data_IF_890762276580
#
_entry.id   IF_890762276580
#
_cell.length_a   1.000
_cell.length_b   1.000
_cell.length_c   1.000
_cell.angle_alpha   90.00
_cell.angle_beta   90.00
_cell.angle_gamma   90.00
#
_symmetry.space_group_name_H-M   'P 1'
#
loop_
_entity.id
_entity.type
_entity.pdbx_description
1 polymer ?
#
# COMPACT_ATOMS: atom_id res chain seq x y z
N UNK A 1 66.91 -43.74 -0.18
CA UNK A 1 67.66 -43.59 1.02
C UNK A 1 68.96 -42.87 1.52
N UNK A 2 69.17 -42.03 2.18
CA UNK A 2 68.56 -41.44 3.29
C UNK A 2 69.36 -40.68 4.14
N UNK A 3 68.71 -39.84 4.74
CA UNK A 3 68.77 -38.98 5.97
C UNK A 3 69.84 -37.58 5.66
N UNK A 4 68.90 -36.37 5.41
CA UNK A 4 68.75 -35.73 6.92
C UNK A 4 70.24 -35.35 7.49
N UNK A 5 70.72 -34.34 7.91
CA UNK A 5 70.11 -32.71 7.98
C UNK A 5 70.70 -31.97 8.74
N UNK A 6 70.93 -30.60 8.88
CA UNK A 6 71.24 -29.47 9.57
C UNK A 6 72.30 -29.34 10.17
N UNK A 7 73.23 -28.00 9.95
CA UNK A 7 73.54 -27.08 10.94
C UNK A 7 73.70 -26.02 10.38
N UNK A 8 73.14 -24.39 10.15
CA UNK A 8 73.04 -23.45 11.68
C UNK A 8 74.56 -23.13 11.26
N UNK A 9 74.99 -21.90 10.77
CA UNK A 9 74.99 -20.87 11.29
C UNK A 9 75.53 -19.78 10.11
N UNK A 10 75.15 -18.60 9.17
CA UNK A 10 75.31 -17.47 9.40
C UNK A 10 74.48 -16.65 8.63
N UNK A 11 73.65 -15.67 9.32
CA UNK A 11 73.14 -14.47 9.64
C UNK A 11 73.54 -13.19 7.76
N UNK A 12 72.44 -12.73 7.87
CA UNK A 12 71.96 -11.48 7.24
C UNK A 12 72.50 -11.21 5.62
N UNK A 13 70.90 -11.38 4.62
CA UNK A 13 70.50 -9.65 4.54
C UNK A 13 69.27 -9.53 3.97
N UNK A 14 68.56 -8.83 4.66
CA UNK A 14 66.56 -8.06 4.15
C UNK A 14 66.55 -8.65 2.88
N UNK A 15 65.68 -8.81 2.70
CA UNK A 15 64.81 -8.51 1.35
C UNK A 15 62.84 -8.43 2.08
N UNK A 16 62.33 -7.42 2.06
CA UNK A 16 60.81 -7.55 2.49
C UNK A 16 60.11 -8.76 2.04
N UNK A 17 59.39 -9.44 2.69
CA UNK A 17 58.09 -9.83 2.97
C UNK A 17 56.97 -9.19 3.47
N UNK A 18 56.18 -7.92 3.39
CA UNK A 18 55.13 -7.89 3.80
C UNK A 18 54.19 -8.88 3.24
N UNK A 19 53.97 -9.80 4.12
CA UNK A 19 52.21 -10.51 4.14
C UNK A 19 51.42 -9.81 4.30
N UNK A 20 50.79 -9.79 3.53
CA UNK A 20 49.59 -8.99 3.46
C UNK A 20 49.06 -9.85 4.18
N UNK A 21 47.95 -10.36 5.25
CA UNK A 21 47.17 -11.12 5.77
C UNK A 21 45.80 -10.74 4.61
N UNK A 22 44.96 -11.77 4.23
CA UNK A 22 43.68 -11.38 3.28
C UNK A 22 42.99 -10.93 4.24
N UNK A 23 43.25 -9.51 3.96
CA UNK A 23 42.09 -8.19 4.89
C UNK A 23 40.30 -8.97 4.75
N UNK A 24 39.91 -9.40 5.90
CA UNK A 24 38.29 -9.69 5.64
C UNK A 24 37.38 -8.28 5.46
N UNK A 25 37.67 -7.56 4.78
CA UNK A 25 37.11 -6.11 4.39
C UNK A 25 36.92 -6.46 2.91
N UNK A 26 35.49 -6.86 2.83
CA UNK A 26 34.97 -6.62 1.76
C UNK A 26 34.81 -7.77 1.21
N UNK A 27 33.81 -8.94 1.60
CA UNK A 27 33.18 -9.62 1.10
C UNK A 27 31.79 -9.33 0.51
N UNK A 28 32.22 -8.69 -0.89
CA UNK A 28 30.70 -8.30 -1.29
C UNK A 28 29.94 -9.17 -1.60
N UNK A 29 28.75 -9.61 -0.76
CA UNK A 29 28.49 -10.79 -1.04
C UNK A 29 27.31 -10.74 -2.11
N UNK A 30 27.89 -11.51 -3.41
CA UNK A 30 27.51 -11.48 -4.66
C UNK A 30 25.98 -11.85 -4.39
N UNK A 31 24.78 -11.19 -4.73
CA UNK A 31 23.77 -12.08 -4.23
C UNK A 31 23.86 -12.75 -5.71
N UNK A 32 23.07 -14.12 -5.71
CA UNK A 32 23.65 -14.66 -7.24
C UNK A 32 22.35 -14.75 -7.81
N UNK A 33 22.20 -14.82 -9.21
CA UNK A 33 20.81 -14.50 -10.31
C UNK A 33 19.82 -15.06 -9.27
N UNK A 34 19.86 -16.19 -9.40
CA UNK A 34 18.86 -17.02 -8.45
C UNK A 34 18.68 -16.35 -6.90
N UNK A 35 19.33 -15.93 -6.08
CA UNK A 35 19.06 -15.48 -5.31
C UNK A 35 17.93 -13.98 -5.43
N UNK A 36 18.08 -13.23 -7.02
CA UNK A 36 17.44 -12.07 -7.00
C UNK A 36 15.99 -12.25 -7.78
N UNK A 37 16.19 -13.35 -8.28
CA UNK A 37 14.69 -14.45 -8.99
C UNK A 37 13.93 -14.37 -7.87
N UNK A 38 14.43 -15.30 -6.61
CA UNK A 38 13.35 -15.25 -5.31
C UNK A 38 12.94 -14.39 -5.00
N UNK A 39 13.40 -13.19 -4.37
CA UNK A 39 13.21 -12.41 -3.99
C UNK A 39 12.25 -11.22 -4.79
N UNK A 40 12.96 -11.29 -5.90
CA UNK A 40 11.57 -10.74 -6.81
C UNK A 40 9.94 -11.24 -6.44
N UNK A 41 9.90 -12.51 -6.61
CA UNK A 41 8.24 -13.58 -6.44
C UNK A 41 8.44 -12.90 -4.81
N UNK A 42 9.41 -13.02 -4.12
CA UNK A 42 8.88 -12.40 -2.54
C UNK A 42 8.03 -11.11 -2.48
N UNK A 43 8.77 -10.29 -3.06
CA UNK A 43 8.26 -9.37 -2.88
C UNK A 43 6.66 -8.57 -3.98
N UNK A 44 7.01 -9.72 -5.07
CA UNK A 44 5.28 -9.46 -5.59
C UNK A 44 4.57 -10.21 -4.35
N UNK A 45 4.98 -10.90 -3.86
CA UNK A 45 3.66 -11.98 -2.46
C UNK A 45 3.37 -10.75 -1.40
N UNK A 46 4.72 -10.04 -0.90
CA UNK A 46 4.63 -9.63 0.02
C UNK A 46 3.75 -8.12 -0.75
N UNK A 47 3.91 -7.48 -1.81
CA UNK A 47 2.87 -6.57 -2.43
C UNK A 47 1.49 -6.78 -1.78
N UNK A 48 1.37 -8.37 -2.95
CA UNK A 48 -0.55 -8.84 -2.53
C UNK A 48 -1.01 -8.91 -1.32
N UNK A 49 0.01 -9.10 -0.42
CA UNK A 49 -0.39 -9.27 1.28
C UNK A 49 -0.77 -7.45 1.67
N UNK A 50 -0.11 -7.19 1.38
CA UNK A 50 -0.36 -5.26 1.83
C UNK A 50 -1.64 -4.70 1.27
N UNK A 51 -1.99 -5.21 -0.17
CA UNK A 51 -3.42 -4.98 -1.04
C UNK A 51 -4.09 -5.73 -0.20
N UNK A 52 -4.14 -7.05 0.87
CA UNK A 52 -5.36 -7.57 1.13
C UNK A 52 -5.29 -6.42 2.91
N UNK A 53 -4.03 -5.98 3.47
CA UNK A 53 -4.41 -5.60 4.55
C UNK A 53 -4.85 -4.03 4.16
N UNK A 54 -4.88 -3.77 3.17
CA UNK A 54 -5.17 -2.22 3.09
C UNK A 54 -4.49 -0.82 2.81
N UNK A 55 -3.15 -1.62 2.69
CA UNK A 55 -2.27 -0.42 2.95
C UNK A 55 -2.46 0.51 1.41
N UNK A 56 -2.00 1.48 1.84
CA UNK A 56 -1.98 2.45 0.54
C UNK A 56 -1.07 2.58 -0.61
N UNK A 57 -0.75 3.25 -1.45
CA UNK A 57 -0.10 2.95 -2.45
C UNK A 57 1.38 3.55 -2.10
N UNK A 58 1.74 4.47 -1.15
CA UNK A 58 2.37 5.36 -0.63
C UNK A 58 3.40 4.27 0.65
N UNK A 59 2.36 3.65 1.45
CA UNK A 59 2.58 2.89 2.17
C UNK A 59 3.17 1.53 1.91
N UNK A 60 2.96 0.80 0.64
CA UNK A 60 3.29 -0.01 0.16
C UNK A 60 4.29 0.36 -0.59
N UNK A 61 4.63 1.01 -0.71
CA UNK A 61 6.05 1.65 -1.57
C UNK A 61 6.95 1.74 -0.83
N UNK A 62 7.14 2.58 0.29
CA UNK A 62 7.82 2.75 1.60
C UNK A 62 8.10 0.93 1.94
N UNK A 63 7.21 0.50 2.34
CA UNK A 63 7.50 -1.27 2.32
C UNK A 63 8.39 -2.11 1.94
N UNK A 64 7.85 -1.65 0.33
CA UNK A 64 9.20 -2.60 -0.69
C UNK A 64 10.26 -1.79 -0.72
N UNK A 65 10.70 -0.77 -0.31
CA UNK A 65 11.71 -0.26 -0.38
C UNK A 65 12.45 -0.77 0.84
N UNK A 66 11.94 -0.48 2.04
CA UNK A 66 12.37 -1.21 3.60
C UNK A 66 12.67 -2.81 3.38
N UNK A 67 11.94 -3.73 2.47
CA UNK A 67 11.64 -5.26 1.92
C UNK A 67 13.18 -5.21 1.88
N UNK A 68 13.63 -4.55 0.29
CA UNK A 68 14.86 -4.47 -0.35
C UNK A 68 16.29 -4.12 0.77
N UNK A 69 15.67 -3.17 1.34
CA UNK A 69 16.91 -3.07 2.52
C UNK A 69 17.32 -3.67 3.17
N UNK A 70 16.22 -4.43 3.60
CA UNK A 70 16.49 -5.60 4.65
C UNK A 70 17.03 -6.73 4.67
N UNK A 71 16.97 -6.95 2.89
CA UNK A 71 17.67 -8.11 2.21
C UNK A 71 19.21 -7.65 1.91
N UNK A 72 19.96 -6.51 2.31
CA UNK A 72 20.89 -5.95 2.25
C UNK A 72 21.11 -5.66 0.32
N UNK A 73 19.73 -5.79 -0.56
CA UNK A 73 20.11 -5.40 -2.00
C UNK A 73 20.31 -4.25 -2.31
N UNK A 74 20.88 -3.50 -2.90
CA UNK A 74 21.24 -1.94 -3.68
C UNK A 74 19.73 -2.11 -4.40
N UNK A 75 19.21 -1.00 -4.52
CA UNK A 75 18.48 -0.55 -5.39
C UNK A 75 18.62 -0.73 -6.79
N UNK A 76 20.08 -0.12 -7.47
CA UNK A 76 20.24 -0.14 -8.56
C UNK A 76 20.72 -1.80 -9.13
N UNK A 77 21.19 -2.39 -8.23
CA UNK A 77 21.70 -3.81 -8.52
C UNK A 77 20.01 -4.28 -9.11
N UNK A 78 19.12 -4.32 -7.84
CA UNK A 78 17.89 -5.26 -8.79
C UNK A 78 17.16 -4.81 -9.47
N UNK A 79 17.55 -2.95 -9.92
CA UNK A 79 16.42 -2.63 -10.69
C UNK A 79 17.57 -2.92 -12.09
N UNK A 80 18.57 -2.69 -12.44
CA UNK A 80 19.46 -4.06 -13.42
C UNK A 80 18.89 -4.78 -14.23
N UNK A 81 19.06 -5.83 -12.51
CA UNK A 81 18.26 -7.04 -12.89
C UNK A 81 17.22 -7.43 -13.58
N UNK A 82 16.36 -6.83 -12.78
CA UNK A 82 15.03 -6.46 -13.34
C UNK A 82 14.80 -5.79 -15.12
N UNK A 83 15.57 -5.30 -15.62
CA UNK A 83 16.11 -4.63 -17.01
C UNK A 83 16.50 -5.57 -17.86
N UNK A 84 17.42 -6.96 -17.37
CA UNK A 84 17.73 -7.76 -17.96
C UNK A 84 17.09 -8.66 -17.94
N UNK A 85 16.10 -9.40 -17.10
CA UNK A 85 15.43 -10.48 -16.66
C UNK A 85 13.97 -9.99 -16.93
N UNK A 86 13.62 -10.13 -17.96
CA UNK A 86 12.10 -10.06 -18.17
C UNK A 86 11.20 -11.30 -18.54
N UNK A 87 11.65 -12.03 -18.69
CA UNK A 87 11.31 -13.71 -18.47
C UNK A 87 10.15 -14.34 -17.84
N UNK A 88 9.94 -13.53 -16.70
CA UNK A 88 9.09 -14.01 -15.78
C UNK A 88 8.21 -12.90 -15.70
N UNK A 89 6.32 -13.23 -15.34
CA UNK A 89 5.73 -12.06 -15.13
C UNK A 89 5.44 -11.25 -13.62
N UNK A 90 6.54 -11.80 -12.77
CA UNK A 90 6.97 -11.20 -11.52
C UNK A 90 8.16 -10.24 -11.87
N UNK A 91 8.85 -10.52 -12.16
CA UNK A 91 10.25 -9.02 -13.14
C UNK A 91 9.22 -8.31 -13.75
N UNK A 92 8.88 -8.51 -14.86
CA UNK A 92 7.88 -7.78 -15.70
C UNK A 92 6.98 -6.88 -14.85
N UNK A 93 6.61 -7.63 -14.00
CA UNK A 93 5.36 -6.97 -12.73
C UNK A 93 6.43 -5.72 -12.24
N UNK A 94 7.28 -5.78 -11.43
CA UNK A 94 8.06 -5.65 -10.62
C UNK A 94 8.63 -4.51 -11.11
N UNK A 95 9.09 -4.60 -12.27
CA UNK A 95 9.80 -3.31 -12.83
C UNK A 95 8.81 -2.65 -13.56
N UNK A 96 7.82 -2.66 -14.22
CA UNK A 96 6.29 -2.03 -14.09
C UNK A 96 5.94 -1.07 -13.05
N UNK A 97 6.22 -1.56 -11.77
CA UNK A 97 6.15 -0.98 -9.88
C UNK A 97 7.44 0.12 -10.02
N UNK A 98 8.46 -0.41 -10.72
CA UNK A 98 10.07 0.44 -9.98
C UNK A 98 9.39 1.75 -11.00
N UNK A 99 9.00 1.76 -12.27
CA UNK A 99 8.69 2.76 -13.29
C UNK A 99 7.77 3.48 -13.05
N UNK A 100 6.49 2.84 -12.29
CA UNK A 100 5.13 3.88 -11.79
C UNK A 100 5.66 4.37 -10.53
N UNK A 101 6.90 4.31 -9.35
CA UNK A 101 6.72 5.24 -8.41
C UNK A 101 8.31 5.56 -8.44
N UNK A 102 9.20 5.23 -9.63
CA UNK A 102 10.93 6.10 -9.59
C UNK A 102 11.21 5.14 -8.61
N UNK A 103 11.35 3.88 -8.74
CA UNK A 103 12.08 3.11 -7.51
C UNK A 103 13.60 2.95 -8.20
N UNK A 104 15.09 3.09 -7.88
CA UNK A 104 15.90 2.74 -9.03
C UNK A 104 15.85 3.79 -10.43
N UNK A 105 15.02 4.10 -11.05
CA UNK A 105 14.67 4.42 -12.22
C UNK A 105 13.92 5.51 -12.39
N UNK A 106 13.93 6.88 -13.25
CA UNK A 106 12.82 8.05 -13.34
C UNK A 106 11.52 7.32 -13.35
N UNK A 107 10.40 8.32 -12.94
CA UNK A 107 9.33 7.64 -12.90
C UNK A 107 8.62 7.96 -14.29
N UNK A 108 8.14 6.76 -14.79
CA UNK A 108 7.57 6.38 -16.62
C UNK A 108 6.31 5.27 -16.50
N UNK A 109 5.31 6.45 -15.85
CA UNK A 109 3.63 5.60 -16.03
C UNK A 109 3.65 5.17 -17.19
N UNK A 110 3.95 5.36 -18.21
CA UNK A 110 3.44 5.00 -19.51
C UNK A 110 4.22 3.56 -19.63
N UNK A 111 5.50 3.19 -19.30
CA UNK A 111 6.55 2.61 -19.30
C UNK A 111 6.03 1.30 -18.67
N UNK A 112 5.36 1.42 -17.54
CA UNK A 112 4.53 0.81 -16.16
C UNK A 112 3.29 0.40 -16.69
N UNK A 113 2.60 1.01 -17.42
CA UNK A 113 1.53 0.75 -18.38
C UNK A 113 1.75 -0.39 -19.05
N UNK A 114 2.55 -0.37 -20.26
CA UNK A 114 2.97 -1.27 -21.17
C UNK A 114 3.39 -2.85 -20.74
N UNK A 115 4.34 -2.73 -19.05
CA UNK A 115 4.77 -3.48 -18.27
C UNK A 115 4.03 -4.32 -18.10
N UNK A 116 2.86 -3.76 -17.16
CA UNK A 116 1.61 -4.41 -16.35
C UNK A 116 0.80 -5.17 -17.74
N UNK A 117 0.30 -4.29 -19.14
CA UNK A 117 -0.24 -5.34 -19.94
C UNK A 117 0.58 -6.46 -20.35
N UNK A 118 1.84 -6.51 -20.79
CA UNK A 118 2.53 -7.87 -20.62
C UNK A 118 2.40 -9.17 -19.57
N UNK A 119 3.12 -8.04 -18.15
CA UNK A 119 2.38 -9.37 -16.94
C UNK A 119 0.95 -9.92 -17.18
N UNK A 120 -0.07 -9.04 -17.84
CA UNK A 120 -1.31 -9.60 -17.83
C UNK A 120 -1.51 -10.38 -18.24
N UNK A 121 -1.17 -10.47 -19.55
CA UNK A 121 -0.79 -11.66 -20.67
C UNK A 121 -0.37 -13.06 -20.50
N UNK A 122 0.70 -12.86 -19.25
CA UNK A 122 1.33 -13.80 -18.38
C UNK A 122 0.29 -14.17 -17.23
N UNK A 123 -1.27 -13.94 -16.65
CA UNK A 123 -1.66 -14.17 -15.67
C UNK A 123 -1.09 -13.53 -14.13
N UNK A 124 -0.02 -12.31 -14.37
CA UNK A 124 -0.17 -11.77 -13.22
C UNK A 124 -0.99 -11.33 -12.57
N UNK A 125 -1.57 -11.39 -11.61
CA UNK A 125 -2.38 -11.04 -10.77
C UNK A 125 -2.33 -9.54 -10.26
N UNK A 126 -0.88 -8.92 -10.00
CA UNK A 126 -0.74 -7.90 -9.47
C UNK A 126 -0.76 -6.65 -9.97
N UNK A 127 -0.12 -7.15 -11.43
CA UNK A 127 0.16 -6.46 -12.69
C UNK A 127 -1.94 -6.03 -12.99
N UNK A 128 -2.21 -7.40 -12.76
CA UNK A 128 -3.88 -6.79 -12.99
C UNK A 128 -4.73 -6.44 -12.29
N UNK A 129 -4.03 -6.55 -10.39
CA UNK A 129 -4.99 -5.21 -9.67
C UNK A 129 -4.46 -3.49 -10.14
N UNK A 130 -3.09 -3.52 -10.26
CA UNK A 130 -3.45 -1.99 -10.37
C UNK A 130 -3.31 -1.91 -12.01
N UNK A 131 -2.99 -2.72 -13.11
CA UNK A 131 -3.62 -1.77 -14.30
C UNK A 131 -4.79 -1.63 -14.20
N UNK A 132 -5.74 -2.57 -13.22
CA UNK A 132 -7.55 -2.25 -13.46
C UNK A 132 -7.62 -1.16 -12.74
N UNK A 133 -6.81 -0.66 -11.47
CA UNK A 133 -7.06 0.93 -11.31
C UNK A 133 -6.09 1.73 -11.89
N UNK A 134 -5.25 1.43 -12.53
CA UNK A 134 -4.69 2.51 -13.85
C UNK A 134 -5.94 2.77 -14.67
N UNK A 135 -6.69 1.83 -15.50
CA UNK A 135 -7.62 2.66 -16.39
C UNK A 135 -9.07 3.15 -15.60
N UNK A 136 -9.21 2.91 -14.12
CA UNK A 136 -10.29 3.64 -13.19
C UNK A 136 -9.84 5.31 -12.99
N UNK A 137 -8.69 5.04 -12.54
CA UNK A 137 -8.54 6.82 -12.00
C UNK A 137 -8.19 7.23 -13.51
N UNK A 138 -7.24 7.26 -14.76
CA UNK A 138 -7.23 7.78 -15.80
C UNK A 138 -5.82 8.71 -15.45
N UNK A 139 -5.29 8.06 -14.87
CA UNK A 139 -4.36 9.34 -14.65
C UNK A 139 -2.71 8.46 -15.72
N UNK A 140 -2.54 10.10 -16.04
CA UNK A 140 -1.51 10.11 -17.76
C UNK A 140 -1.89 8.76 -18.15
N UNK A 141 -2.69 8.03 -18.22
CA UNK A 141 -3.99 7.14 -19.77
C UNK A 141 -4.99 7.09 -19.71
N UNK A 142 -5.84 7.39 -20.91
CA UNK A 142 -7.30 7.19 -21.10
C UNK A 142 -7.90 6.33 -20.18
N UNK A 143 -8.98 6.95 -19.11
CA UNK A 143 -9.74 5.66 -18.75
C UNK A 143 -10.52 4.84 -19.50
N UNK A 144 -10.69 3.74 -19.20
CA UNK A 144 -11.03 2.44 -19.89
C UNK A 144 -11.92 2.00 -18.64
N UNK A 145 -13.22 2.26 -18.08
CA UNK A 145 -14.18 1.83 -17.23
C UNK A 145 -14.35 -0.10 -17.52
N UNK A 146 -14.45 -0.40 -19.03
CA UNK A 146 -14.68 -1.88 -19.03
C UNK A 146 -13.90 -2.54 -19.14
N UNK A 147 -12.14 -2.39 -19.37
CA UNK A 147 -11.10 -2.83 -18.63
C UNK A 147 -11.05 -3.21 -17.44
N UNK A 148 -11.14 -2.15 -16.54
CA UNK A 148 -11.17 -2.02 -15.25
C UNK A 148 -12.31 -2.65 -14.62
N UNK A 149 -13.68 -3.16 -15.33
CA UNK A 149 -14.27 -3.94 -14.66
C UNK A 149 -13.96 -5.42 -14.91
N UNK A 150 -13.56 -5.61 -16.02
CA UNK A 150 -12.98 -7.10 -16.81
C UNK A 150 -11.82 -7.65 -15.95
N UNK A 151 -10.87 -6.91 -15.65
CA UNK A 151 -9.40 -7.36 -14.91
C UNK A 151 -9.98 -7.64 -13.28
N UNK A 152 -10.76 -6.29 -12.89
CA UNK A 152 -11.74 -6.91 -11.82
C UNK A 152 -12.00 -7.93 -11.20
N UNK A 153 -13.30 -8.33 -12.37
CA UNK A 153 -13.92 -9.82 -12.74
C UNK A 153 -13.16 -11.22 -12.62
N UNK A 154 -12.16 -10.76 -13.15
CA UNK A 154 -10.97 -11.90 -13.96
C UNK A 154 -10.31 -12.33 -12.30
N UNK A 155 -9.61 -11.05 -11.70
CA UNK A 155 -9.45 -11.59 -10.12
C UNK A 155 -10.56 -12.25 -9.30
N UNK A 156 -11.05 -11.63 -9.25
CA UNK A 156 -12.90 -12.01 -8.60
C UNK A 156 -13.14 -13.35 -8.44
N UNK A 157 -12.68 -14.03 -9.81
CA UNK A 157 -13.26 -15.25 -10.49
C UNK A 157 -11.66 -15.95 -10.15
N UNK A 158 -10.75 -15.59 -9.79
CA UNK A 158 -9.53 -16.45 -9.60
C UNK A 158 -10.12 -16.35 -7.62
N UNK A 159 -10.76 -15.94 -7.08
CA UNK A 159 -10.94 -15.96 -5.15
C UNK A 159 -9.76 -14.64 -4.74
N UNK A 160 -9.13 -13.92 -5.65
CA UNK A 160 -8.42 -12.76 -5.04
C UNK A 160 -9.00 -11.59 -4.00
N UNK A 161 -8.56 -11.30 -2.99
CA UNK A 161 -9.91 -10.31 -2.23
C UNK A 161 -9.85 -8.89 -2.60
N UNK A 162 -8.80 -8.96 -2.67
CA UNK A 162 -8.31 -7.32 -3.48
C UNK A 162 -9.66 -6.93 -4.74
N UNK A 163 -9.23 -7.88 -5.43
CA UNK A 163 -10.18 -7.66 -6.34
C UNK A 163 -11.56 -8.36 -6.61
N UNK A 164 -12.16 -9.03 -5.82
CA UNK A 164 -13.31 -9.04 -5.20
C UNK A 164 -13.69 -7.96 -4.67
N UNK A 165 -12.90 -7.13 -3.48
CA UNK A 165 -13.40 -6.32 -3.18
C UNK A 165 -13.48 -4.64 -4.53
N UNK A 166 -12.58 -4.76 -5.59
CA UNK A 166 -12.60 -4.13 -6.30
C UNK A 166 -14.09 -4.07 -7.49
N UNK A 167 -13.92 -5.33 -7.79
CA UNK A 167 -15.27 -5.69 -8.66
C UNK A 167 -16.39 -5.34 -7.40
N UNK A 168 -16.51 -5.41 -6.48
CA UNK A 168 -17.57 -4.44 -5.29
C UNK A 168 -17.77 -3.26 -5.70
N UNK A 169 -16.56 -2.81 -5.78
CA UNK A 169 -16.93 -1.08 -5.89
C UNK A 169 -17.07 -0.66 -7.56
N UNK A 170 -16.55 -1.47 -8.39
CA UNK A 170 -17.28 -1.15 -9.51
C UNK A 170 -19.12 -1.77 -9.76
N UNK A 171 -19.46 -2.80 -8.87
CA UNK A 171 -20.44 -2.45 -9.19
C UNK A 171 -21.84 -1.19 -8.37
N UNK A 172 -20.59 -0.77 -6.87
CA UNK A 172 -21.34 -0.18 -6.25
C UNK A 172 -21.16 2.09 -6.80
N UNK A 173 -19.93 1.66 -8.14
CA UNK A 173 -20.07 2.76 -8.57
C UNK A 173 -20.43 2.85 -10.03
N UNK A 174 -20.94 1.78 -10.53
CA UNK A 174 -20.95 1.38 -12.18
C UNK A 174 -19.94 1.99 -13.14
N UNK A 175 -18.97 1.13 -12.31
CA UNK A 175 -17.78 1.73 -13.41
C UNK A 175 -17.53 0.02 -14.49
N UNK A 176 -17.43 0.79 -15.42
CA UNK A 176 -17.73 -0.40 -17.11
C UNK A 176 -19.00 -1.47 -16.46
N UNK A 177 -19.91 -0.87 -15.64
CA UNK A 177 -21.55 -2.08 -15.57
C UNK A 177 -22.20 -0.97 -14.68
N UNK A 178 -23.26 -1.27 -15.05
CA UNK A 178 -24.16 -0.91 -14.23
C UNK A 178 -24.42 -0.76 -12.76
N UNK A 179 -24.89 0.21 -12.26
CA UNK A 179 -24.92 0.30 -10.57
C UNK A 179 -26.14 -0.81 -10.28
N UNK A 180 -25.15 -1.50 -8.75
CA UNK A 180 -25.88 -3.14 -8.61
C UNK A 180 -25.35 -3.36 -7.46
N UNK A 181 -26.16 -2.46 -6.24
CA UNK A 181 -25.83 -2.27 -4.92
C UNK A 181 -26.13 -3.45 -4.45
N UNK A 182 -26.68 -4.85 -4.19
CA UNK A 182 -26.98 -5.98 -3.77
C UNK A 182 -25.37 -6.73 -4.06
N UNK A 183 -25.43 -6.59 -5.59
CA UNK A 183 -23.83 -7.71 -5.92
C UNK A 183 -22.42 -6.94 -5.40
N UNK A 184 -22.87 -5.31 -5.06
CA UNK A 184 -21.80 -4.92 -4.19
C UNK A 184 -21.49 -5.62 -3.08
N UNK A 185 -22.62 -5.48 -2.21
CA UNK A 185 -22.56 -5.87 -0.67
C UNK A 185 -22.11 -7.09 -0.72
N UNK A 186 -22.47 -8.07 -1.33
CA UNK A 186 -22.25 -9.25 -1.46
C UNK A 186 -20.88 -10.05 -1.65
N UNK A 187 -20.31 -9.10 -2.72
CA UNK A 187 -19.01 -8.93 -3.06
C UNK A 187 -17.59 -8.73 -1.88
N UNK A 188 -18.56 -7.48 -1.38
CA UNK A 188 -17.99 -6.93 -0.25
C UNK A 188 -16.99 -7.83 1.16
N UNK A 189 -18.83 -8.52 1.27
CA UNK A 189 -19.02 -9.14 1.70
C UNK A 189 -18.09 -10.52 1.97
N UNK A 190 -18.22 -11.11 1.04
CA UNK A 190 -16.99 -12.10 0.56
C UNK A 190 -15.53 -11.50 0.76
N UNK A 191 -15.22 -10.04 0.30
CA UNK A 191 -14.30 -10.03 0.57
C UNK A 191 -13.65 -9.75 2.36
N UNK A 192 -14.61 -9.35 2.41
CA UNK A 192 -14.34 -9.13 4.48
C UNK A 192 -14.15 -10.69 5.16
N UNK A 193 -15.07 -11.66 4.29
CA UNK A 193 -14.72 -13.30 4.93
C UNK A 193 -12.95 -13.67 4.71
N UNK A 194 -12.80 -12.91 3.30
CA UNK A 194 -11.21 -13.45 3.17
C UNK A 194 -10.26 -12.68 3.72
N UNK A 195 -10.85 -11.55 4.54
CA UNK A 195 -9.70 -10.75 5.89
C UNK A 195 -9.46 -9.69 4.76
N UNK A 196 -10.17 -9.45 3.62
CA UNK A 196 -9.92 -7.83 3.22
C UNK A 196 -10.07 -6.99 3.54
N UNK A 197 -9.35 -5.66 4.45
CA UNK A 197 -9.32 -4.72 4.92
C UNK A 197 -10.65 -3.35 4.38
N UNK A 198 -9.93 -3.47 3.14
CA UNK A 198 -10.68 -2.71 1.98
C UNK A 198 -12.40 -3.05 2.27
N UNK A 199 -12.63 -3.98 2.13
CA UNK A 199 -13.95 -5.23 1.84
C UNK A 199 -14.54 -4.85 3.54
N UNK A 200 -13.90 -5.24 4.62
CA UNK A 200 -14.72 -4.96 6.02
C UNK A 200 -15.40 -3.77 5.80
N UNK A 201 -14.02 -2.93 5.72
CA UNK A 201 -14.76 -1.57 5.50
C UNK A 201 -15.31 -1.21 4.50
N UNK A 202 -15.61 -1.77 3.76
CA UNK A 202 -16.67 -1.50 2.79
C UNK A 202 -18.07 -1.91 3.01
N UNK A 203 -18.00 -3.20 4.03
CA UNK A 203 -19.06 -3.99 4.02
C UNK A 203 -19.97 -3.14 5.66
N UNK A 204 -18.75 -2.31 6.40
CA UNK A 204 -19.19 -1.27 7.36
C UNK A 204 -20.20 -0.67 6.61
N UNK A 205 -19.51 0.11 5.64
CA UNK A 205 -20.68 1.20 5.08
C UNK A 205 -21.63 1.30 4.33
N UNK A 206 -21.55 -0.34 3.89
CA UNK A 206 -23.25 -0.89 3.53
C UNK A 206 -24.37 -1.15 4.85
N UNK A 207 -23.70 -1.85 5.73
CA UNK A 207 -24.36 -1.68 6.90
C UNK A 207 -25.38 -0.25 7.49
N UNK A 208 -24.04 0.66 6.99
CA UNK A 208 -24.41 2.04 7.95
C UNK A 208 -24.97 2.94 7.04
N UNK A 209 -24.98 2.61 5.75
CA UNK A 209 -26.14 3.40 4.74
C UNK A 209 -27.42 2.38 4.13
N UNK A 210 -27.34 1.14 4.63
CA UNK A 210 -28.28 0.50 3.77
C UNK A 210 -28.48 0.10 2.26
N UNK A 211 -26.57 0.55 2.11
CA UNK A 211 -26.36 -0.06 0.42
C UNK A 211 -26.28 -1.62 0.16
N UNK A 212 -27.48 -2.39 -0.89
CA UNK A 212 -27.46 -3.47 -0.80
C UNK A 212 -28.15 -4.68 0.60
N UNK A 213 -28.29 -3.75 1.42
CA UNK A 213 -29.03 -4.57 2.64
C UNK A 213 -29.86 -3.59 3.38
N UNK A 214 -30.14 -3.90 4.78
CA UNK A 214 -31.06 -3.45 5.34
C UNK A 214 -29.72 -2.49 6.37
N UNK A 215 -29.99 -1.71 7.22
CA UNK A 215 -29.35 -0.75 8.14
C UNK A 215 -29.08 -1.27 9.42
N UNK A 216 -27.72 -1.50 9.77
CA UNK A 216 -27.37 -2.19 10.76
C UNK A 216 -26.73 -2.01 11.58
N UNK A 217 -26.48 -0.28 12.69
CA UNK A 217 -25.47 0.45 12.48
C UNK A 217 -24.84 -0.37 13.61
N UNK A 218 -25.10 -1.37 14.25
CA UNK A 218 -24.50 -2.19 15.35
C UNK A 218 -23.10 -3.22 14.42
N UNK A 219 -23.59 -3.78 13.99
CA UNK A 219 -22.84 -4.98 12.89
C UNK A 219 -21.74 -3.17 11.90
N UNK A 220 -22.17 -2.41 11.48
CA UNK A 220 -20.90 -1.38 11.07
C UNK A 220 -19.67 -1.05 12.18
N UNK A 221 -20.74 -0.63 13.66
CA UNK A 221 -19.75 0.03 14.44
C UNK A 221 -18.32 -1.67 14.63
N UNK A 222 -18.89 -2.89 14.82
CA UNK A 222 -18.48 -4.21 15.02
C UNK A 222 -17.62 -4.11 13.45
N UNK A 223 -18.18 -4.03 12.56
CA UNK A 223 -16.92 -4.02 11.18
C UNK A 223 -16.15 -3.20 11.30
N UNK A 224 -15.64 -1.38 12.08
CA UNK A 224 -15.15 -0.77 11.60
C UNK A 224 -14.36 -0.94 12.89
N UNK A 225 -14.58 -1.33 14.38
CA UNK A 225 -13.60 -2.15 14.98
C UNK A 225 -12.57 -2.84 14.79
N UNK A 226 -13.37 -3.88 13.89
CA UNK A 226 -12.31 -5.20 13.07
C UNK A 226 -11.65 -4.64 12.41
N UNK A 227 -11.66 -3.71 11.72
CA UNK A 227 -10.69 -3.08 10.69
C UNK A 227 -9.66 -2.14 11.20
N UNK A 228 -10.18 -1.37 12.52
CA UNK A 228 -9.11 -0.67 13.12
C UNK A 228 -8.36 -1.57 13.46
N UNK A 229 -8.36 -2.50 14.09
CA UNK A 229 -7.40 -3.89 14.59
C UNK A 229 -5.87 -3.79 13.65
N UNK A 230 -6.49 -3.72 12.61
CA UNK A 230 -5.45 -4.35 11.34
C UNK A 230 -4.66 -2.86 10.72
N UNK A 231 -4.99 -1.85 11.28
CA UNK A 231 -4.51 -0.86 11.40
C UNK A 231 -4.31 0.48 10.08
N UNK A 232 -6.36 -0.18 9.21
CA UNK A 232 -6.68 0.65 8.23
C UNK A 232 -7.00 1.92 8.78
N UNK A 233 -6.63 2.96 8.12
CA UNK A 233 -7.02 4.30 8.66
C UNK A 233 -8.18 5.27 8.45
N UNK A 234 -9.29 4.71 7.00
CA UNK A 234 -10.16 4.90 6.85
C UNK A 234 -11.11 4.53 7.82
N UNK A 235 -11.05 3.20 8.05
CA UNK A 235 -11.58 2.54 9.32
C UNK A 235 -11.80 3.02 10.58
N UNK A 236 -10.38 3.51 11.36
CA UNK A 236 -10.15 4.46 12.00
C UNK A 236 -10.76 5.83 12.09
N UNK A 237 -11.16 6.33 10.86
CA UNK A 237 -11.99 7.43 10.74
C UNK A 237 -13.21 7.60 10.96
N UNK A 238 -14.32 6.01 9.92
CA UNK A 238 -15.02 5.80 10.37
C UNK A 238 -15.58 5.49 11.71
N UNK A 239 -14.72 4.44 12.35
CA UNK A 239 -15.27 4.28 14.16
C UNK A 239 -15.59 6.10 14.47
N UNK A 240 -14.23 6.54 14.20
CA UNK A 240 -14.33 7.94 15.16
C UNK A 240 -15.40 8.35 14.27
N UNK A 241 -15.95 8.25 13.55
CA UNK A 241 -17.56 9.00 13.16
C UNK A 241 -18.58 8.28 13.74
N UNK A 242 -18.58 6.82 14.15
CA UNK A 242 -19.33 6.22 15.24
C UNK A 242 -19.73 7.43 16.54
N UNK A 243 -18.13 6.72 17.21
CA UNK A 243 -18.20 7.53 18.36
C UNK A 243 -18.65 8.93 18.71
N UNK A 244 -18.59 9.54 17.59
CA UNK A 244 -18.46 10.93 17.07
C UNK A 244 -20.17 11.04 17.28
N UNK A 245 -21.01 10.37 16.36
CA UNK A 245 -22.61 10.59 16.48
C UNK A 245 -23.26 9.89 16.87
N UNK A 246 -22.83 8.57 17.86
CA UNK A 246 -23.44 7.46 18.61
C UNK A 246 -23.90 6.25 17.71
N UNK A 247 -23.16 5.63 16.27
CA UNK A 247 -23.58 5.13 15.40
C UNK A 247 -23.07 3.85 15.59
N UNK A 248 -24.25 2.82 16.05
CA UNK A 248 -23.82 1.24 16.85
C UNK A 248 -23.26 1.69 18.72
N UNK A 249 -23.13 2.29 19.07
CA UNK A 249 -22.59 2.80 20.00
C UNK A 249 -22.97 4.42 20.97
N UNK A 250 -22.96 4.87 22.25
CA UNK A 250 -22.84 5.82 22.79
C UNK A 250 -22.10 6.82 22.03
N UNK A 251 -22.09 7.97 22.23
CA UNK A 251 -21.80 9.39 22.06
C UNK A 251 -20.39 9.06 22.80
N UNK A 252 -19.05 9.72 21.93
CA UNK A 252 -17.95 9.58 23.20
C UNK A 252 -16.85 10.35 22.41
N UNK A 253 -16.75 11.94 22.49
CA UNK A 253 -16.13 12.43 21.89
C UNK A 253 -14.68 12.25 22.18
N UNK A 254 -13.84 12.13 22.98
CA UNK A 254 -13.03 11.90 23.63
C UNK A 254 -12.18 10.41 22.84
N UNK A 255 -12.80 9.43 22.09
CA UNK A 255 -12.64 8.19 21.63
C UNK A 255 -12.78 8.78 20.06
N UNK A 256 -13.74 9.83 19.70
CA UNK A 256 -13.63 9.92 18.11
C UNK A 256 -12.52 10.76 17.95
N UNK A 257 -12.04 11.87 19.07
CA UNK A 257 -10.49 12.81 18.49
C UNK A 257 -9.49 11.74 18.76
N UNK A 258 -9.38 10.34 19.51
CA UNK A 258 -7.96 9.78 19.48
C UNK A 258 -7.95 9.22 17.90
N UNK A 259 -9.44 8.61 17.56
CA UNK A 259 -9.40 7.51 16.14
C UNK A 259 -9.43 8.93 15.07
N UNK A 260 -9.76 10.14 15.03
CA UNK A 260 -9.43 10.72 13.80
C UNK A 260 -7.95 11.20 14.57
N UNK A 261 -7.56 11.32 14.76
CA UNK A 261 -5.46 11.74 15.20
C UNK A 261 -4.97 10.56 14.54
N UNK A 262 -5.10 9.05 15.21
CA UNK A 262 -4.67 8.33 14.43
C UNK A 262 -4.75 8.44 13.25
N UNK A 263 -6.14 8.36 12.45
CA UNK A 263 -6.29 8.67 11.41
C UNK A 263 -5.73 9.51 10.10
N UNK A 264 -5.60 10.59 10.89
CA UNK A 264 -4.86 11.66 10.27
C UNK A 264 -3.14 11.79 10.46
N UNK A 265 -2.99 11.21 11.29
CA UNK A 265 -1.60 10.63 11.45
C UNK A 265 -0.99 9.95 10.11
N UNK A 266 -1.38 8.55 9.98
CA UNK A 266 -1.19 8.11 8.73
C UNK A 266 -2.16 8.89 7.58
N UNK A 267 -1.97 9.73 7.41
CA UNK A 267 -2.50 10.97 6.13
C UNK A 267 -4.17 10.66 5.63
N UNK A 268 -5.26 10.12 6.45
CA UNK A 268 -6.54 10.07 6.25
C UNK A 268 -7.02 11.88 6.05
N UNK A 269 -7.57 11.93 4.75
CA UNK A 269 -7.67 13.62 4.60
C UNK A 269 -8.84 13.81 5.36
N UNK A 270 -10.07 12.79 5.47
CA UNK A 270 -11.29 13.03 6.05
C UNK A 270 -10.84 13.32 7.29
N UNK A 271 -10.39 12.53 7.87
CA UNK A 271 -9.86 12.26 9.26
C UNK A 271 -8.62 13.76 9.70
N UNK A 272 -8.34 13.99 8.73
CA UNK A 272 -7.97 15.36 9.32
C UNK A 272 -8.77 16.58 8.78
N UNK A 273 -9.74 16.54 8.63
CA UNK A 273 -10.66 17.32 8.52
C UNK A 273 -11.52 17.31 9.74
N UNK A 274 -11.75 16.12 10.17
CA UNK A 274 -12.74 15.68 11.75
C UNK A 274 -11.75 16.25 12.61
N UNK A 275 -10.60 16.24 12.39
CA UNK A 275 -10.14 16.51 13.56
C UNK A 275 -9.65 18.39 14.08
N UNK A 276 -9.78 18.38 12.53
CA UNK A 276 -9.28 20.03 12.29
C UNK A 276 -11.01 20.77 12.84
N UNK A 277 -12.21 20.27 12.30
CA UNK A 277 -13.34 20.53 13.12
C UNK A 277 -13.33 20.46 14.74
N UNK A 278 -12.75 19.51 15.43
CA UNK A 278 -13.03 19.07 17.04
C UNK A 278 -12.10 20.12 17.53
N UNK A 279 -11.23 20.56 17.10
CA UNK A 279 -10.03 21.85 17.42
C UNK A 279 -11.01 23.23 17.10
N UNK A 280 -11.66 23.36 16.13
CA UNK A 280 -12.52 24.56 16.12
C UNK A 280 -13.23 24.70 16.96
N UNK A 281 -13.97 23.76 16.98
CA UNK A 281 -15.28 23.73 18.19
C UNK A 281 -15.24 23.48 19.55
N UNK A 282 -14.14 23.12 20.13
CA UNK A 282 -13.65 22.65 21.07
C UNK A 282 -14.28 21.31 21.64
N UNK A 283 -14.97 20.44 20.33
CA UNK A 283 -15.58 19.12 20.54
C UNK A 283 -15.17 17.98 21.28
N UNK A 284 -15.07 17.98 22.74
CA UNK A 284 -14.64 16.44 23.31
C UNK A 284 -12.80 16.83 24.06
N UNK A 285 -12.34 18.07 23.39
CA UNK A 285 -11.00 18.21 23.49
C UNK A 285 -10.92 20.34 23.78
N UNK A 286 -9.77 20.64 23.83
CA UNK A 286 -9.55 22.16 24.22
C UNK A 286 -10.07 22.89 22.93
N UNK A 287 -10.68 24.08 22.26
CA UNK A 287 -10.78 24.38 21.35
C UNK A 287 -9.05 25.30 21.54
N UNK A 288 -8.53 24.86 19.64
CA UNK A 288 -7.00 25.47 19.39
C UNK A 288 -7.42 25.32 17.82
N UNK A 289 -7.51 26.99 17.02
CA UNK A 289 -7.91 27.24 15.91
C UNK A 289 -6.39 27.00 15.16
N UNK A 290 -5.14 27.51 15.97
CA UNK A 290 -4.17 27.14 15.10
C UNK A 290 -4.20 25.79 14.74
N UNK A 291 -4.02 24.66 15.30
CA UNK A 291 -4.04 23.18 15.43
C UNK A 291 -5.22 22.77 14.23
N UNK A 292 -6.64 23.54 14.29
CA UNK A 292 -7.07 23.62 13.28
C UNK A 292 -6.97 23.88 11.77
N UNK A 293 -6.39 24.92 11.97
CA UNK A 293 -5.84 25.62 10.51
C UNK A 293 -4.91 24.41 9.84
N UNK A 294 -3.82 23.97 10.98
CA UNK A 294 -2.68 22.91 10.34
C UNK A 294 -3.54 21.83 9.81
N UNK A 295 -4.63 21.50 10.38
CA UNK A 295 -4.99 20.35 9.76
C UNK A 295 -5.61 20.62 8.79
N UNK A 296 -6.56 21.39 8.74
CA UNK A 296 -7.57 22.06 7.08
C UNK A 296 -6.29 22.38 6.32
N UNK A 297 -5.29 22.53 6.59
CA UNK A 297 -4.27 22.67 5.15
C UNK A 297 -4.05 21.42 4.80
N UNK A 298 -3.60 20.41 5.66
CA UNK A 298 -2.91 19.19 5.35
C UNK A 298 -4.03 18.14 4.22
N UNK A 299 -5.82 18.29 5.18
CA UNK A 299 -6.30 17.68 4.35
C UNK A 299 -6.65 18.54 3.17
N UNK A 300 -6.87 19.81 2.81
CA UNK A 300 -6.85 20.31 1.41
C UNK A 300 -6.02 20.48 0.50
N UNK A 301 -4.70 20.19 1.11
CA UNK A 301 -3.45 19.80 -0.01
C UNK A 301 -3.83 18.44 -0.51
N UNK A 302 -4.43 17.44 0.05
CA UNK A 302 -4.92 15.90 -0.37
C UNK A 302 -6.00 16.33 -1.03
N UNK A 303 -6.71 17.80 -1.21
CA UNK A 303 -7.81 17.86 -2.49
C UNK A 303 -9.02 17.97 -1.79
N UNK A 304 -8.88 17.23 -0.19
CA UNK A 304 -10.43 17.39 0.31
C UNK A 304 -11.43 18.46 0.37
N UNK A 305 -12.58 18.52 -0.61
CA UNK A 305 -13.08 19.93 -1.05
C UNK A 305 -13.81 20.36 0.53
N UNK A 306 -14.07 19.96 1.43
CA UNK A 306 -14.50 20.54 2.67
C UNK A 306 -13.69 21.35 3.71
N UNK A 307 -12.66 20.75 3.35
CA UNK A 307 -11.24 21.80 4.01
C UNK A 307 -10.85 22.42 3.28
N UNK A 308 -10.77 22.43 2.07
CA UNK A 308 -10.69 23.46 1.12
C UNK A 308 -11.36 24.74 1.33
N UNK A 309 -13.15 24.47 0.97
CA UNK A 309 -13.93 25.72 1.76
C UNK A 309 -13.92 26.50 2.85
N UNK A 310 -13.10 25.54 3.83
CA UNK A 310 -13.12 25.50 4.92
C UNK A 310 -11.92 26.80 5.32
N UNK A 311 -11.12 26.27 4.71
CA UNK A 311 -9.66 27.36 4.60
C UNK A 311 -10.37 28.93 3.93
N UNK A 312 -10.64 29.14 3.39
CA UNK A 312 -10.97 30.02 2.01
C UNK A 312 -12.23 31.02 3.58
N UNK A 313 -13.34 30.11 3.81
CA UNK A 313 -13.68 31.12 5.15
C UNK A 313 -13.09 31.68 6.19
N UNK A 314 -11.89 31.24 6.38
CA UNK A 314 -11.09 31.68 7.53
C UNK A 314 -9.76 32.57 7.13
N UNK A 315 -9.60 32.91 5.68
CA UNK A 315 -8.49 33.67 5.05
C UNK A 315 -9.44 35.21 4.89
N UNK A 316 -10.73 35.13 4.58
CA UNK A 316 -11.44 35.88 4.44
C UNK A 316 -12.17 36.79 5.93
#
# INVERSE_FOLDING_TARGET
MSYKQLQIIQNFDKMNKEEIEPTSQNIHENIFEEDLSILVEDLVNFYFKEINEGKDKNERKQHILDYINEHNVKLQEISNWLLNNQNDSSSIYLLGYFNFHGIGVDVDKQNAFELYKKAVGMENNAAQFDLANMYMDGVDIDKNHDKSFELSNKLAKNEYPGGINLLGYCYDMGIGTDVNTLKAFELYKKAANLGNSHGINNLGCCYEGGIGTEINKQKAFELYEKVVNLGHKSGMNNLGCCYDNGIGTEVNKQKAFELYQMAANLGNDVAQYNLALMYENGDGITEDLNKAIYWYKKSAKQGYLGAQNKLELLIE
#
